data_IF_512191598555
#
_entry.id   IF_512191598555
#
_cell.length_a   1.000
_cell.length_b   1.000
_cell.length_c   1.000
_cell.angle_alpha   90.00
_cell.angle_beta   90.00
_cell.angle_gamma   90.00
#
_symmetry.space_group_name_H-M   'P 1'
#
loop_
_entity.id
_entity.type
_entity.pdbx_description
1 polymer ?
#
# COMPACT_ATOMS: atom_id res chain seq x y z
N UNK A 1 13.91 -3.89 18.71
CA UNK A 1 14.81 -3.33 18.18
C UNK A 1 15.01 -4.57 17.08
N UNK A 2 15.08 -4.69 16.05
CA UNK A 2 15.63 -5.34 15.12
C UNK A 2 16.95 -4.91 14.21
N UNK A 3 18.11 -5.48 14.16
CA UNK A 3 19.45 -6.06 13.63
C UNK A 3 18.98 -6.80 12.43
N UNK A 4 19.30 -5.84 11.17
CA UNK A 4 19.25 -6.06 9.90
C UNK A 4 20.60 -6.75 9.73
N UNK A 5 21.88 -6.65 9.88
CA UNK A 5 23.09 -7.50 9.92
C UNK A 5 22.81 -9.01 10.29
N UNK A 6 22.37 -8.93 11.44
CA UNK A 6 22.62 -10.39 12.11
C UNK A 6 20.51 -10.98 11.74
N UNK A 7 19.85 -10.52 11.37
CA UNK A 7 18.34 -11.35 11.23
C UNK A 7 17.54 -11.29 12.32
N UNK A 8 17.84 -10.52 13.02
CA UNK A 8 17.76 -10.75 14.72
C UNK A 8 17.01 -9.66 15.34
N UNK A 9 15.84 -10.11 16.24
CA UNK A 9 15.10 -8.90 17.20
C UNK A 9 16.36 -9.07 18.06
N UNK A 10 16.72 -7.89 18.17
CA UNK A 10 18.09 -7.78 19.70
C UNK A 10 17.79 -7.27 20.60
N UNK A 11 16.22 -6.42 21.01
CA UNK A 11 16.08 -5.51 22.20
C UNK A 11 14.71 -5.07 21.89
N UNK A 12 14.22 -4.87 23.06
CA UNK A 12 12.67 -4.41 23.34
C UNK A 12 12.85 -3.09 24.53
N UNK A 13 12.08 -2.17 23.94
CA UNK A 13 12.10 -0.75 24.59
C UNK A 13 10.53 -0.60 25.09
N UNK A 14 10.21 -0.40 26.21
CA UNK A 14 9.11 -0.33 27.10
C UNK A 14 8.69 0.68 28.24
N UNK A 15 7.81 1.04 29.01
CA UNK A 15 7.58 2.18 29.78
C UNK A 15 8.42 1.51 30.62
N UNK A 16 8.94 0.07 31.24
CA UNK A 16 10.00 -0.12 32.64
C UNK A 16 11.23 0.38 31.95
N UNK A 17 11.58 0.45 30.90
CA UNK A 17 12.87 1.37 30.01
C UNK A 17 12.65 2.75 29.92
N UNK A 18 11.86 3.57 30.05
CA UNK A 18 12.13 4.64 30.24
C UNK A 18 10.78 5.54 28.74
N UNK A 19 10.49 4.21 28.14
CA UNK A 19 9.28 5.04 26.83
C UNK A 19 8.14 5.64 27.84
N UNK A 20 7.45 6.83 27.33
CA UNK A 20 6.25 7.42 27.75
C UNK A 20 5.22 6.64 27.89
N UNK A 21 5.20 5.97 26.53
CA UNK A 21 3.97 4.84 26.24
C UNK A 21 4.56 3.96 25.12
N UNK A 22 3.95 2.74 25.62
CA UNK A 22 4.02 1.46 24.91
C UNK A 22 3.70 1.39 23.20
N UNK A 23 2.56 2.31 22.87
CA UNK A 23 1.55 2.94 21.75
C UNK A 23 2.55 3.81 21.25
N UNK A 24 3.00 3.26 20.06
CA UNK A 24 4.29 4.11 19.09
C UNK A 24 3.29 4.54 17.46
N UNK A 25 3.27 5.46 17.52
CA UNK A 25 2.75 5.66 16.38
C UNK A 25 4.02 6.10 15.19
N UNK A 26 4.70 6.76 15.38
CA UNK A 26 5.66 7.23 14.59
C UNK A 26 6.95 7.22 15.05
N UNK A 27 7.70 6.86 14.20
CA UNK A 27 9.23 7.53 14.71
C UNK A 27 10.12 7.94 13.32
N UNK A 28 10.97 9.19 13.80
CA UNK A 28 12.09 10.03 13.07
C UNK A 28 13.08 10.05 13.48
N UNK A 29 14.03 10.07 12.20
CA UNK A 29 15.04 9.73 12.79
C UNK A 29 16.09 11.40 12.29
N UNK A 30 16.79 11.96 13.10
CA UNK A 30 17.49 12.97 12.53
C UNK A 30 18.96 12.80 12.28
N UNK A 31 19.87 13.99 11.64
CA UNK A 31 20.96 13.78 11.06
C UNK A 31 22.32 13.23 12.18
N UNK A 32 21.79 13.62 13.58
CA UNK A 32 22.43 13.05 14.54
C UNK A 32 22.29 11.60 14.87
N UNK A 33 22.03 11.17 14.20
CA UNK A 33 21.03 9.74 14.68
C UNK A 33 20.16 9.16 15.64
N UNK A 34 19.95 10.29 15.88
CA UNK A 34 18.82 10.13 17.27
C UNK A 34 17.73 10.05 17.10
N UNK A 35 17.06 9.21 17.52
CA UNK A 35 15.28 8.29 17.12
C UNK A 35 14.46 9.26 18.13
N UNK A 36 13.70 10.13 16.93
CA UNK A 36 12.61 10.62 17.96
C UNK A 36 11.33 9.90 17.77
N UNK A 37 10.59 9.33 18.64
CA UNK A 37 9.36 8.44 18.96
C UNK A 37 8.19 8.97 19.27
N UNK A 38 7.32 9.22 18.21
CA UNK A 38 5.85 10.15 18.72
C UNK A 38 5.14 8.83 19.28
N UNK A 39 4.42 9.34 20.41
CA UNK A 39 3.55 8.29 21.33
C UNK A 39 2.05 8.12 21.32
N UNK A 40 1.23 7.51 21.39
CA UNK A 40 -0.33 7.80 22.40
C UNK A 40 -0.07 8.67 23.21
N UNK A 41 -1.25 10.16 23.60
CA UNK A 41 -1.07 10.36 24.86
C UNK A 41 -0.43 11.10 25.87
N UNK A 42 0.88 10.97 25.31
CA UNK A 42 2.25 10.97 26.15
C UNK A 42 3.28 12.29 25.64
N UNK A 43 2.81 12.56 24.07
CA UNK A 43 3.98 13.52 23.52
C UNK A 43 5.71 12.52 22.60
N UNK A 44 6.24 12.87 23.09
CA UNK A 44 7.99 12.54 22.05
C UNK A 44 8.75 12.06 23.13
N UNK A 45 9.19 10.93 23.09
CA UNK A 45 10.97 10.17 23.27
C UNK A 45 11.80 10.36 22.23
N UNK A 46 13.08 10.45 22.74
CA UNK A 46 13.79 10.82 22.25
C UNK A 46 15.21 9.56 22.49
N UNK A 47 15.89 8.97 21.53
CA UNK A 47 16.64 7.59 21.65
C UNK A 47 17.87 7.95 21.04
N UNK A 48 18.67 8.50 22.22
CA UNK A 48 20.48 8.63 21.75
C UNK A 48 21.21 7.83 21.55
N UNK A 49 22.26 7.61 21.31
CA UNK A 49 23.24 6.27 21.41
C UNK A 49 24.86 7.43 22.11
N UNK A 50 25.30 7.25 23.53
CA UNK A 50 26.51 7.57 23.78
C UNK A 50 27.19 6.28 23.75
N UNK A 51 28.25 6.31 22.75
CA UNK A 51 29.22 5.07 22.43
C UNK A 51 27.82 3.62 22.28
N UNK A 52 28.29 2.58 23.23
CA UNK A 52 27.36 1.51 22.96
C UNK A 52 25.87 1.68 24.21
N UNK A 53 26.05 2.33 24.71
CA UNK A 53 25.14 2.38 25.66
C UNK A 53 23.66 3.62 25.08
N UNK A 54 22.35 3.30 25.49
CA UNK A 54 21.00 3.66 24.88
C UNK A 54 21.25 4.32 25.86
N UNK A 55 20.33 5.38 25.47
CA UNK A 55 19.81 7.05 26.37
C UNK A 55 18.05 7.11 26.05
N UNK A 56 17.30 6.94 27.05
CA UNK A 56 16.25 7.21 26.37
C UNK A 56 15.66 8.53 26.93
N UNK A 57 15.04 9.69 26.44
CA UNK A 57 15.08 11.06 27.55
C UNK A 57 13.44 11.35 27.10
N UNK A 58 12.69 12.14 27.43
CA UNK A 58 11.35 12.56 27.16
C UNK A 58 11.80 14.44 26.61
N UNK A 59 11.39 14.71 25.22
CA UNK A 59 11.04 15.78 24.81
C UNK A 59 10.35 16.85 25.62
N UNK A 60 11.53 17.86 26.58
CA UNK A 60 10.45 18.37 27.60
C UNK A 60 10.47 19.94 26.61
N UNK A 61 8.57 19.95 26.58
CA UNK A 61 7.68 21.31 26.30
C UNK A 61 7.80 22.04 27.52
N UNK A 62 8.66 23.35 27.11
CA UNK A 62 8.37 24.70 28.22
C UNK A 62 6.75 24.71 28.53
N UNK A 63 6.12 25.10 29.91
CA UNK A 63 4.90 24.84 30.43
C UNK A 63 4.02 26.16 29.55
N UNK A 64 4.70 27.41 28.99
CA UNK A 64 4.38 28.41 28.18
C UNK A 64 3.70 28.02 26.94
N UNK A 65 4.06 26.79 26.27
CA UNK A 65 3.31 26.32 25.14
C UNK A 65 2.01 25.57 25.29
N UNK A 66 1.31 25.73 24.22
CA UNK A 66 0.26 24.39 24.61
C UNK A 66 0.73 22.87 24.43
N UNK A 67 -0.13 22.57 24.93
CA UNK A 67 -0.09 20.90 25.21
C UNK A 67 -0.30 20.35 24.59
N UNK A 68 0.41 19.35 23.62
CA UNK A 68 -0.12 18.24 22.83
C UNK A 68 0.35 16.75 23.46
N UNK A 69 -0.57 15.98 22.94
CA UNK A 69 -0.27 14.65 23.64
C UNK A 69 -0.15 13.38 22.46
N UNK A 70 -0.65 12.90 21.62
CA UNK A 70 -0.80 11.71 20.65
C UNK A 70 -0.14 12.56 19.35
N UNK A 71 1.62 11.79 19.26
CA UNK A 71 1.33 12.76 17.57
C UNK A 71 1.91 11.15 16.66
N UNK A 72 1.66 11.44 15.51
CA UNK A 72 1.09 10.47 14.38
C UNK A 72 2.00 10.19 13.27
N UNK A 73 2.75 11.73 13.49
CA UNK A 73 3.79 11.63 12.09
C UNK A 73 4.86 12.95 12.71
N UNK A 74 6.22 12.59 12.85
CA UNK A 74 7.36 13.37 12.86
C UNK A 74 8.13 13.68 11.93
N UNK A 75 8.52 14.88 11.24
CA UNK A 75 8.69 15.37 9.74
C UNK A 75 10.23 16.49 10.42
N UNK A 76 11.62 16.37 9.70
CA UNK A 76 12.03 16.84 10.10
C UNK A 76 12.59 18.03 8.30
N UNK A 77 12.90 19.23 8.78
CA UNK A 77 13.54 20.12 7.83
C UNK A 77 14.78 20.97 8.01
N UNK A 78 15.50 21.84 7.37
CA UNK A 78 16.33 22.61 7.62
C UNK A 78 17.84 22.16 8.28
N UNK A 79 17.93 21.20 8.03
CA UNK A 79 19.11 20.14 8.18
C UNK A 79 18.92 19.47 9.69
N UNK A 80 17.84 19.15 9.87
CA UNK A 80 16.72 18.58 10.89
C UNK A 80 17.04 19.42 12.51
N UNK A 81 16.96 20.22 12.13
CA UNK A 81 16.61 21.38 13.37
C UNK A 81 15.53 22.01 13.75
N UNK A 82 14.46 21.99 12.46
CA UNK A 82 13.00 21.93 12.76
C UNK A 82 12.08 20.61 12.66
N UNK A 83 11.40 20.51 13.40
CA UNK A 83 10.54 19.18 13.70
C UNK A 83 9.15 19.53 13.43
N UNK A 84 8.55 19.20 12.71
CA UNK A 84 6.86 18.72 12.10
C UNK A 84 6.22 18.16 12.92
N UNK A 85 5.02 18.00 13.44
CA UNK A 85 4.24 16.99 14.60
C UNK A 85 2.95 17.03 13.78
N UNK A 86 2.20 15.99 13.44
CA UNK A 86 1.03 15.63 13.21
C UNK A 86 0.34 14.87 14.18
N UNK A 87 -0.55 15.75 15.15
CA UNK A 87 -1.09 15.07 16.27
C UNK A 87 -2.63 14.83 16.18
N UNK A 88 -3.06 14.28 17.35
CA UNK A 88 -4.11 14.15 17.40
C UNK A 88 -5.13 15.18 18.03
N UNK A 89 -6.07 16.04 17.17
CA UNK A 89 -6.38 16.97 17.70
C UNK A 89 -6.16 18.32 17.93
N UNK A 90 -4.73 18.11 17.57
CA UNK A 90 -3.94 19.05 18.02
C UNK A 90 -3.33 20.13 17.06
N UNK A 91 -3.98 19.62 16.31
CA UNK A 91 -3.30 20.37 14.85
C UNK A 91 -1.58 19.96 14.22
N UNK A 92 -1.17 20.75 13.63
CA UNK A 92 -0.06 21.13 12.74
C UNK A 92 0.79 21.64 14.02
N UNK A 93 1.92 21.18 14.57
CA UNK A 93 2.87 21.78 15.43
C UNK A 93 4.30 21.71 14.39
N UNK A 94 4.83 23.25 14.80
CA UNK A 94 5.99 23.34 14.52
C UNK A 94 6.80 24.14 15.18
N UNK A 95 8.21 22.84 15.74
CA UNK A 95 9.12 23.35 16.89
C UNK A 95 10.33 23.62 16.07
N UNK A 96 11.24 24.12 16.80
CA UNK A 96 12.72 24.23 16.12
C UNK A 96 13.67 23.66 17.75
N UNK A 97 14.36 22.57 17.41
CA UNK A 97 15.20 22.07 18.56
C UNK A 97 16.55 22.62 18.00
N UNK A 98 16.99 22.47 19.52
CA UNK A 98 18.59 22.54 19.50
C UNK A 98 19.27 21.61 20.43
N UNK A 99 20.00 20.73 20.03
CA UNK A 99 20.67 19.87 20.74
C UNK A 99 21.94 20.48 21.72
N UNK A 100 21.85 19.91 22.63
CA UNK A 100 22.64 21.07 24.06
C UNK A 100 24.00 19.55 24.14
N UNK A 101 24.95 20.33 24.73
CA UNK A 101 26.53 19.45 25.21
C UNK A 101 25.45 18.35 25.73
N UNK A 102 24.79 17.87 26.73
CA UNK A 102 24.64 16.95 27.51
C UNK A 102 23.21 16.10 26.91
N UNK A 103 23.45 16.28 25.25
CA UNK A 103 22.89 15.18 24.55
C UNK A 103 21.60 15.25 24.49
N UNK A 104 20.86 16.10 25.50
CA UNK A 104 19.19 16.73 25.31
C UNK A 104 18.94 17.70 24.40
N UNK A 105 17.74 17.74 24.05
CA UNK A 105 16.92 18.75 22.95
C UNK A 105 16.58 19.72 23.87
N UNK A 106 16.62 20.86 23.29
CA UNK A 106 16.00 21.77 23.77
C UNK A 106 15.30 22.91 22.79
N UNK A 107 13.82 23.13 23.45
CA UNK A 107 13.04 23.89 22.29
C UNK A 107 13.59 25.10 22.60
N UNK A 108 13.59 25.69 21.01
CA UNK A 108 13.57 27.24 20.84
C UNK A 108 12.69 27.71 20.28
N UNK A 109 11.72 27.76 19.40
CA UNK A 109 9.99 27.85 19.21
C UNK A 109 9.60 26.70 18.93
N UNK A 110 8.21 27.58 19.01
CA UNK A 110 7.12 26.54 18.76
C UNK A 110 5.76 27.30 18.16
N UNK A 111 5.15 26.95 17.54
CA UNK A 111 4.12 27.40 16.56
C UNK A 111 3.02 26.59 16.33
N UNK A 112 1.86 26.69 16.64
CA UNK A 112 1.05 25.78 16.02
C UNK A 112 -0.20 26.00 15.28
N UNK A 113 -0.67 25.15 14.16
CA UNK A 113 -1.70 25.95 13.30
C UNK A 113 -3.30 24.80 13.80
N UNK A 114 -3.93 25.53 13.99
CA UNK A 114 -5.43 24.59 14.55
C UNK A 114 -6.66 25.12 13.41
N UNK A 115 -7.51 24.30 13.44
CA UNK A 115 -8.74 24.97 12.40
C UNK A 115 -9.34 25.92 13.26
N UNK A 116 -9.20 26.37 14.58
CA UNK A 116 -9.44 27.77 15.22
C UNK A 116 -8.50 29.05 15.05
N UNK A 117 -7.47 29.06 14.12
CA UNK A 117 -6.69 29.61 13.87
C UNK A 117 -8.01 30.61 12.81
N UNK A 118 -7.36 32.20 13.33
CA UNK A 118 -8.14 33.52 12.47
C UNK A 118 -7.42 33.11 10.95
N UNK A 119 -6.03 33.20 11.05
CA UNK A 119 -5.40 32.98 10.11
C UNK A 119 -4.67 31.67 9.42
N UNK A 120 -4.49 31.15 8.16
CA UNK A 120 -3.62 29.63 8.23
C UNK A 120 -4.29 28.38 9.26
N UNK A 121 -5.92 28.60 8.66
CA UNK A 121 -7.10 28.08 9.34
C UNK A 121 -6.97 26.61 9.01
N UNK A 122 -6.51 25.32 9.68
CA UNK A 122 -6.13 23.91 9.09
C UNK A 122 -7.94 23.30 8.51
N UNK A 123 -8.06 22.60 7.75
CA UNK A 123 -9.75 22.24 7.10
C UNK A 123 -9.61 20.61 8.72
N UNK A 124 -9.07 19.86 9.31
CA UNK A 124 -9.15 19.36 10.96
C UNK A 124 -7.75 19.41 11.44
N UNK A 125 -7.92 19.49 12.96
CA UNK A 125 -6.64 19.17 13.62
C UNK A 125 -6.41 17.54 13.61
N UNK A 126 -6.77 16.82 12.81
CA UNK A 126 -6.33 15.77 13.01
C UNK A 126 -5.20 15.03 12.09
N UNK A 127 -3.78 15.25 12.17
CA UNK A 127 -2.97 15.06 11.10
C UNK A 127 -2.16 13.40 11.44
N UNK A 128 -2.33 12.98 10.20
CA UNK A 128 -1.96 11.55 10.06
C UNK A 128 -0.60 11.54 9.09
N UNK A 129 0.04 12.25 8.64
CA UNK A 129 0.80 12.44 7.88
C UNK A 129 1.55 13.76 7.12
N UNK A 130 2.93 14.06 7.32
CA UNK A 130 3.59 15.15 7.07
C UNK A 130 4.84 14.52 5.81
N UNK A 131 4.73 15.90 4.72
CA UNK A 131 6.03 15.22 3.94
C UNK A 131 6.94 16.82 3.16
N UNK A 132 7.83 17.05 2.65
CA UNK A 132 7.86 18.28 2.29
C UNK A 132 8.05 17.74 0.66
N UNK A 133 8.14 19.14 -0.25
CA UNK A 133 8.77 19.20 -1.16
C UNK A 133 10.34 19.93 -1.52
N UNK A 134 10.08 19.65 -2.83
CA UNK A 134 11.44 20.42 -3.60
C UNK A 134 11.41 21.71 -2.70
N UNK A 135 10.43 22.49 -2.76
CA UNK A 135 10.39 24.11 -2.78
C UNK A 135 10.62 23.99 -1.22
N UNK A 136 10.20 23.44 -0.18
CA UNK A 136 10.14 23.09 1.43
C UNK A 136 8.55 24.12 1.60
N UNK A 137 7.33 23.43 1.02
CA UNK A 137 6.36 23.53 1.60
C UNK A 137 6.70 22.55 2.46
N UNK A 138 5.38 22.34 3.10
CA UNK A 138 5.04 21.08 4.11
C UNK A 138 3.58 20.75 3.79
N UNK A 139 3.68 20.01 3.06
CA UNK A 139 2.48 19.21 2.57
C UNK A 139 2.19 18.16 3.94
N UNK A 140 0.50 18.37 4.23
CA UNK A 140 0.11 17.50 5.45
C UNK A 140 -1.59 16.97 4.94
N UNK A 141 -1.89 15.93 5.29
CA UNK A 141 -3.18 15.09 5.55
C UNK A 141 -3.64 15.67 6.46
N UNK A 142 -4.80 15.67 6.41
CA UNK A 142 -5.56 15.70 7.72
C UNK A 142 -6.71 14.56 7.39
N UNK A 143 -7.73 14.03 8.53
CA UNK A 143 -8.72 13.19 8.81
C UNK A 143 -10.14 13.76 8.24
N UNK A 144 -10.33 13.39 7.07
CA UNK A 144 -11.38 13.83 6.12
C UNK A 144 -11.33 15.10 5.96
N UNK A 145 -10.70 16.03 6.54
CA UNK A 145 -10.56 17.21 5.53
C UNK A 145 -9.34 17.64 4.62
N UNK A 146 -8.90 16.54 3.54
CA UNK A 146 -8.40 16.43 2.54
C UNK A 146 -6.46 17.18 2.92
N UNK A 147 -5.94 17.15 1.61
CA UNK A 147 -4.75 17.55 1.75
C UNK A 147 -4.38 19.51 1.70
N UNK A 148 -3.77 19.71 2.63
CA UNK A 148 -3.42 20.96 2.97
C UNK A 148 -1.96 20.88 2.14
N UNK A 149 -0.99 22.37 1.94
CA UNK A 149 0.36 22.86 1.80
C UNK A 149 0.36 23.97 2.91
N UNK A 150 1.22 23.95 3.67
CA UNK A 150 1.89 25.11 3.97
C UNK A 150 3.13 25.58 3.26
N UNK A 151 2.97 26.86 2.36
CA UNK A 151 4.02 27.73 2.12
C UNK A 151 5.13 28.09 2.92
N UNK A 152 6.24 27.78 3.44
CA UNK A 152 7.33 28.35 4.76
C UNK A 152 7.65 29.43 4.17
N UNK A 153 7.85 30.21 2.77
CA UNK A 153 8.24 31.42 2.83
C UNK A 153 7.25 32.49 3.52
N UNK A 154 5.81 32.30 2.70
CA UNK A 154 4.76 33.30 2.94
C UNK A 154 4.46 32.43 4.43
N UNK A 155 4.40 31.83 4.96
CA UNK A 155 3.75 30.97 5.95
C UNK A 155 2.11 30.90 5.72
N UNK A 156 1.56 30.56 4.49
CA UNK A 156 0.19 30.65 4.28
C UNK A 156 -0.10 29.10 3.87
N UNK A 157 -1.39 28.88 4.82
CA UNK A 157 -2.14 27.52 4.37
C UNK A 157 -2.94 27.28 3.54
N UNK A 158 -2.99 26.84 2.40
CA UNK A 158 -3.40 26.56 1.37
C UNK A 158 -4.24 24.92 1.26
N UNK A 159 -4.95 25.11 0.86
CA UNK A 159 -6.07 23.43 0.32
C UNK A 159 -5.64 22.85 -1.18
N UNK A 160 -5.63 21.77 -1.26
CA UNK A 160 -4.89 21.49 -2.47
C UNK A 160 -6.49 22.13 -3.44
N UNK A 161 -7.48 21.92 -3.30
CA UNK A 161 -8.48 22.53 -3.93
C UNK A 161 -9.03 23.51 -4.38
N UNK A 162 -8.29 24.37 -3.69
CA UNK A 162 -8.34 26.24 -3.78
C UNK A 162 -7.13 26.74 -4.58
N UNK A 163 -5.88 25.61 -4.66
CA UNK A 163 -4.08 25.65 -5.54
C UNK A 163 -4.17 25.22 -6.83
N UNK A 164 -5.02 24.28 -6.91
CA UNK A 164 -5.51 23.23 -8.17
C UNK A 164 -6.51 23.63 -8.93
N UNK A 165 -6.92 24.09 -8.69
CA UNK A 165 -8.33 24.67 -9.58
C UNK A 165 -9.44 23.50 -9.26
N UNK A 166 -9.67 23.18 -8.30
CA UNK A 166 -10.77 22.31 -7.95
C UNK A 166 -10.11 20.60 -7.86
N UNK A 167 -9.08 20.65 -8.09
CA UNK A 167 -8.74 18.70 -8.04
C UNK A 167 -9.01 18.14 -6.96
N UNK A 168 -9.80 16.85 -7.27
CA UNK A 168 -10.24 16.15 -6.01
C UNK A 168 -9.56 14.56 -6.17
N UNK A 169 -9.49 15.09 -4.35
CA UNK A 169 -8.63 13.31 -4.42
C UNK A 169 -9.81 12.42 -4.26
N UNK A 170 -9.21 11.02 -4.38
CA UNK A 170 -9.96 9.67 -4.38
C UNK A 170 -10.66 9.95 -2.90
N UNK A 171 -9.93 10.23 -1.74
CA UNK A 171 -10.71 10.25 -0.55
C UNK A 171 -9.99 11.60 0.07
N UNK A 172 -10.89 12.18 1.06
CA UNK A 172 -10.71 13.31 1.74
C UNK A 172 -9.76 13.13 3.39
N UNK A 173 -10.06 11.36 3.51
CA UNK A 173 -9.01 11.30 4.61
C UNK A 173 -7.40 10.65 4.21
N UNK A 174 -7.01 11.32 4.72
CA UNK A 174 -5.19 11.06 3.88
C UNK A 174 -4.17 10.39 5.45
N UNK A 175 -3.93 8.97 4.68
CA UNK A 175 -3.44 8.03 5.84
C UNK A 175 -1.77 8.20 5.60
N UNK A 176 -1.46 8.56 4.21
CA UNK A 176 0.60 8.87 3.61
C UNK A 176 0.82 9.30 2.63
N UNK A 177 1.68 10.33 2.83
CA UNK A 177 2.35 11.50 1.91
C UNK A 177 3.72 10.71 1.61
N UNK A 178 3.94 11.06 0.93
CA UNK A 178 5.45 10.67 -0.10
C UNK A 178 5.54 11.64 -1.49
N UNK A 179 6.99 12.34 -0.82
CA UNK A 179 7.31 13.17 -1.57
C UNK A 179 8.47 12.85 -2.75
N UNK A 180 8.27 12.39 -3.73
CA UNK A 180 9.99 12.10 -4.37
C UNK A 180 9.64 12.26 -6.18
N UNK A 181 10.44 12.72 -6.39
CA UNK A 181 10.71 13.38 -8.14
C UNK A 181 9.89 13.97 -8.54
N UNK A 182 9.43 14.91 -8.16
CA UNK A 182 8.25 15.95 -7.93
C UNK A 182 6.95 15.30 -8.22
N UNK A 183 6.63 14.65 -7.67
CA UNK A 183 5.34 13.76 -7.56
C UNK A 183 5.38 13.47 -5.67
N UNK A 184 3.74 13.75 -5.51
CA UNK A 184 3.36 13.93 -4.17
C UNK A 184 2.10 12.51 -4.09
N UNK A 185 2.65 11.67 -3.53
CA UNK A 185 1.97 10.52 -3.49
C UNK A 185 0.66 10.61 -2.44
N UNK A 186 -0.20 10.66 -2.41
CA UNK A 186 -1.21 10.81 -1.35
C UNK A 186 -2.09 9.60 -1.57
N UNK A 187 -1.66 8.58 0.03
CA UNK A 187 -2.52 7.26 0.17
C UNK A 187 -3.50 8.01 0.94
N UNK A 188 -4.91 7.47 0.97
CA UNK A 188 -6.04 7.60 1.51
C UNK A 188 -6.81 6.30 1.96
N UNK A 189 -8.26 6.50 2.54
CA UNK A 189 -8.80 5.53 2.88
C UNK A 189 -9.35 4.85 1.92
N UNK A 190 -9.78 5.63 0.98
CA UNK A 190 -9.94 5.18 -0.85
C UNK A 190 -8.93 5.27 -1.96
N UNK A 191 -8.11 4.66 -2.15
CA UNK A 191 -7.09 5.17 -3.21
C UNK A 191 -5.80 4.98 -3.34
N UNK A 192 -5.06 5.44 -4.19
CA UNK A 192 -3.82 5.80 -4.13
C UNK A 192 -3.68 6.93 -5.20
N UNK A 193 -3.34 8.62 -4.73
CA UNK A 193 -3.25 9.35 -5.69
C UNK A 193 -2.40 9.81 -6.00
N UNK A 194 -1.53 10.49 -7.44
CA UNK A 194 -0.26 10.59 -7.87
C UNK A 194 -0.67 11.99 -7.98
N UNK A 195 -0.24 13.25 -7.60
CA UNK A 195 -0.23 14.36 -7.84
C UNK A 195 1.08 14.81 -8.20
N UNK A 196 1.49 14.85 -9.51
CA UNK A 196 2.39 15.48 -10.33
C UNK A 196 2.68 17.16 -10.25
N UNK A 197 3.66 17.99 -9.52
CA UNK A 197 3.89 19.32 -9.32
C UNK A 197 4.82 19.66 -10.26
N UNK A 198 4.35 20.72 -11.37
CA UNK A 198 4.87 21.82 -11.70
C UNK A 198 4.93 22.56 -11.81
N UNK A 199 6.08 23.54 -11.09
CA UNK A 199 5.85 24.95 -10.35
C UNK A 199 4.26 25.15 -10.16
N UNK A 200 3.18 25.53 -10.82
CA UNK A 200 2.13 26.07 -10.18
C UNK A 200 0.49 24.84 -10.77
N UNK A 201 1.36 23.89 -11.59
CA UNK A 201 0.36 23.34 -12.27
C UNK A 201 0.39 21.74 -11.51
N UNK A 202 -0.77 21.25 -11.38
CA UNK A 202 -0.72 20.18 -10.87
C UNK A 202 -1.54 19.06 -11.72
N UNK A 203 -1.27 17.95 -11.84
CA UNK A 203 -1.76 16.67 -12.53
C UNK A 203 -2.05 15.78 -11.74
N UNK A 204 -2.99 14.87 -11.97
CA UNK A 204 -3.60 13.99 -10.58
C UNK A 204 -3.72 13.15 -11.39
N UNK A 205 -2.97 11.72 -10.70
CA UNK A 205 -3.51 10.22 -11.61
C UNK A 205 -4.00 9.50 -10.32
N UNK A 206 -5.24 8.56 -10.48
CA UNK A 206 -5.55 7.89 -9.53
C UNK A 206 -5.61 6.32 -9.64
N UNK A 207 -5.04 5.34 -8.38
CA UNK A 207 -5.56 4.25 -8.57
C UNK A 207 -6.17 3.64 -7.47
N UNK A 208 -7.32 2.63 -7.89
CA UNK A 208 -8.24 2.36 -6.93
C UNK A 208 -8.10 0.67 -7.23
N UNK A 209 -9.43 -0.20 -6.73
CA UNK A 209 -9.34 -1.64 -7.63
C UNK A 209 -9.94 -1.70 -8.77
N UNK A 210 -10.81 -0.46 -9.54
CA UNK A 210 -10.49 -0.62 -10.87
C UNK A 210 -9.17 -0.75 -11.40
N UNK A 211 -8.20 0.19 -10.82
CA UNK A 211 -6.89 -0.03 -11.70
C UNK A 211 -5.96 -1.17 -11.13
N UNK A 212 -6.76 -2.43 -10.38
CA UNK A 212 -5.87 -3.26 -10.17
C UNK A 212 -5.56 -3.46 -8.66
N UNK A 213 -5.58 -2.65 -8.19
CA UNK A 213 -5.22 -2.78 -6.47
C UNK A 213 -5.58 -3.68 -5.78
N UNK A 214 -5.46 -4.65 -5.12
CA UNK A 214 -5.97 -5.38 -3.98
C UNK A 214 -6.87 -4.88 -3.03
N UNK A 215 -6.95 -3.83 -2.79
CA UNK A 215 -7.61 -3.43 -1.59
C UNK A 215 -7.11 -1.74 -1.74
N UNK A 216 -8.41 -0.42 -1.47
CA UNK A 216 -7.89 0.54 -1.56
C UNK A 216 -7.82 1.55 -0.33
N UNK A 217 -7.57 1.43 0.93
CA UNK A 217 -7.27 1.46 2.34
C UNK A 217 -5.53 1.52 2.09
N UNK A 218 -5.02 2.90 1.84
CA UNK A 218 -3.44 2.59 1.59
C UNK A 218 -2.84 3.34 2.97
N UNK A 219 -2.45 2.62 3.45
CA UNK A 219 -1.25 3.15 4.78
C UNK A 219 -0.10 3.23 4.64
N UNK A 220 0.39 2.74 3.59
CA UNK A 220 2.35 3.22 3.29
C UNK A 220 2.49 3.10 1.92
N UNK A 221 3.43 4.30 1.66
CA UNK A 221 3.63 3.93 0.25
C UNK A 221 5.71 4.52 0.20
N UNK A 222 6.40 4.16 -0.85
CA UNK A 222 7.49 3.92 -0.99
C UNK A 222 7.77 4.60 -2.39
N UNK A 223 7.80 5.24 -3.36
CA UNK A 223 8.48 4.99 -3.96
C UNK A 223 10.01 4.37 -4.79
N UNK A 224 10.30 3.95 -5.66
CA UNK A 224 11.21 3.46 -6.42
C UNK A 224 11.85 5.16 -7.20
N UNK A 225 13.73 4.59 -7.52
CA UNK A 225 14.25 5.43 -8.44
C UNK A 225 13.67 5.61 -9.87
N UNK A 226 13.63 3.94 -10.08
CA UNK A 226 12.66 3.67 -11.34
C UNK A 226 11.32 4.04 -11.71
N UNK A 227 10.48 4.66 -10.76
CA UNK A 227 9.50 5.19 -11.14
C UNK A 227 8.12 4.20 -10.99
N UNK A 228 8.76 3.18 -9.98
CA UNK A 228 7.49 2.33 -9.53
C UNK A 228 7.43 3.02 -8.23
N UNK A 229 6.43 2.25 -7.35
CA UNK A 229 5.92 2.43 -6.05
C UNK A 229 4.68 1.29 -5.65
N UNK A 230 5.65 1.11 -4.27
CA UNK A 230 5.32 0.07 -3.60
C UNK A 230 4.25 1.04 -2.46
N UNK A 231 3.07 -0.06 -2.30
CA UNK A 231 2.07 0.41 -1.07
C UNK A 231 1.82 -0.89 -0.36
N UNK A 232 1.43 -0.36 0.93
CA UNK A 232 1.04 -1.60 2.04
C UNK A 232 -0.60 -1.24 2.11
N UNK A 233 -1.70 -1.87 2.00
CA UNK A 233 -3.00 -1.68 2.64
C UNK A 233 -3.73 -3.00 3.08
N UNK A 234 -5.00 -3.01 3.43
CA UNK A 234 -5.69 -4.11 4.42
C UNK A 234 -5.46 -5.63 3.36
N UNK A 235 -4.81 -5.64 2.38
CA UNK A 235 -4.94 -6.84 1.62
C UNK A 235 -3.60 -7.18 1.08
N UNK A 236 -2.44 -7.10 1.38
CA UNK A 236 -1.13 -6.77 0.87
C UNK A 236 -0.55 -5.50 0.60
N UNK A 237 0.33 -6.41 -0.02
CA UNK A 237 1.19 -5.25 -1.12
C UNK A 237 1.04 -4.73 -2.14
N UNK A 238 0.79 -3.69 -2.89
CA UNK A 238 0.94 -3.64 -4.33
C UNK A 238 2.36 -3.44 -4.65
N UNK A 239 2.40 -2.83 -6.07
CA UNK A 239 3.08 -2.29 -6.63
C UNK A 239 3.07 -2.04 -8.21
N UNK A 240 2.78 -0.54 -8.18
CA UNK A 240 2.42 0.14 -9.15
C UNK A 240 4.05 0.44 -10.38
N UNK A 241 4.20 -0.50 -11.30
CA UNK A 241 5.17 0.36 -12.36
C UNK A 241 4.90 1.49 -13.16
N UNK A 242 6.15 1.98 -14.02
CA UNK A 242 5.77 3.15 -14.31
C UNK A 242 4.96 3.53 -15.31
N UNK A 243 4.71 2.22 -15.98
CA UNK A 243 3.44 1.98 -16.97
C UNK A 243 1.88 2.15 -16.37
N UNK A 244 1.91 2.25 -14.88
CA UNK A 244 0.57 2.07 -14.23
C UNK A 244 0.50 1.32 -13.98
N UNK A 245 1.07 -0.37 -14.67
CA UNK A 245 0.54 -1.67 -14.26
C UNK A 245 0.55 -1.80 -12.85
N UNK A 246 -0.45 -2.80 -12.33
CA UNK A 246 -0.29 -3.30 -11.14
C UNK A 246 -0.27 -4.22 -10.40
N UNK A 247 0.66 -4.85 -9.65
CA UNK A 247 0.75 -6.19 -9.19
C UNK A 247 0.56 -6.35 -7.43
N UNK A 248 -0.09 -7.42 -7.31
CA UNK A 248 -0.39 -7.01 -5.72
C UNK A 248 -0.02 -8.94 -5.62
N UNK A 249 0.83 -8.35 -4.04
CA UNK A 249 1.52 -9.71 -3.11
C UNK A 249 0.51 -9.87 -1.73
N UNK A 250 0.30 -11.06 -1.48
CA UNK A 250 -0.46 -11.68 -0.24
C UNK A 250 -0.23 -12.31 0.45
N UNK A 251 -0.01 -12.79 1.59
CA UNK A 251 -0.11 -13.95 2.70
C UNK A 251 0.88 -14.97 1.62
N UNK A 252 0.15 -15.41 0.70
CA UNK A 252 0.62 -16.38 0.14
C UNK A 252 2.10 -16.39 -0.86
N UNK A 253 2.47 -14.93 -1.27
CA UNK A 253 3.12 -14.44 -1.18
C UNK A 253 4.63 -14.55 -0.48
N UNK A 254 4.01 -15.07 1.03
CA UNK A 254 5.20 -15.12 2.04
C UNK A 254 5.35 -13.74 2.73
N UNK A 255 4.14 -12.71 2.70
CA UNK A 255 3.81 -12.19 3.58
C UNK A 255 3.57 -12.12 4.69
N UNK A 256 4.26 -10.89 6.17
CA UNK A 256 3.77 -11.60 7.39
C UNK A 256 2.10 -11.71 7.52
N UNK A 257 1.04 -10.75 6.97
CA UNK A 257 0.13 -11.02 6.93
C UNK A 257 -0.77 -10.23 5.81
N UNK A 258 -1.80 -10.09 5.88
CA UNK A 258 -2.55 -9.35 4.49
C UNK A 258 -2.70 -7.79 5.07
N UNK A 259 -3.02 -7.46 6.57
CA UNK A 259 -3.31 -6.34 7.69
C UNK A 259 -1.72 -5.82 7.56
N UNK A 260 -1.37 -4.24 7.08
CA UNK A 260 -0.77 -3.14 7.26
C UNK A 260 -1.00 -2.40 8.12
N UNK A 261 -0.03 -1.55 8.90
CA UNK A 261 -0.34 -0.64 9.77
C UNK A 261 0.41 0.72 9.32
N UNK A 262 -0.86 1.74 9.72
CA UNK A 262 -0.50 2.96 8.97
C UNK A 262 0.99 3.39 9.80
N UNK A 263 1.35 4.42 9.22
CA UNK A 263 2.76 4.97 9.41
C UNK A 263 4.23 3.67 9.35
N UNK A 264 3.54 2.73 9.60
CA UNK A 264 4.48 1.34 9.42
C UNK A 264 5.63 0.88 7.90
N UNK A 265 6.32 2.43 7.32
CA UNK A 265 6.63 1.91 6.54
C UNK A 265 8.55 2.51 6.50
N UNK A 266 9.41 2.31 5.81
CA UNK A 266 10.42 2.64 5.57
C UNK A 266 11.54 2.21 4.57
N UNK A 267 12.44 2.87 4.13
CA UNK A 267 13.52 2.64 3.21
C UNK A 267 14.56 2.87 4.02
N UNK A 268 15.36 1.47 3.94
CA UNK A 268 16.95 1.77 4.61
C UNK A 268 17.87 2.63 3.59
N UNK A 269 19.42 3.42 3.97
CA UNK A 269 20.15 3.28 3.35
C UNK A 269 20.75 2.43 2.21
N UNK A 270 20.33 1.16 2.29
CA UNK A 270 20.52 0.17 1.67
C UNK A 270 19.62 -0.69 0.45
N UNK A 271 18.73 0.47 0.38
CA UNK A 271 17.64 0.17 -0.13
C UNK A 271 16.48 -0.93 -0.03
N UNK A 272 16.47 -1.32 1.45
CA UNK A 272 15.93 -2.14 1.86
C UNK A 272 14.51 -1.64 2.07
N UNK A 273 13.16 -2.53 1.84
CA UNK A 273 12.01 -1.42 1.61
C UNK A 273 11.42 -2.24 3.35
N UNK A 274 11.05 -1.84 3.92
CA UNK A 274 10.02 -2.23 4.98
C UNK A 274 8.56 -1.89 5.46
N UNK A 275 7.99 -2.81 5.42
CA UNK A 275 6.37 -2.45 5.72
C UNK A 275 5.63 -3.52 6.93
N UNK A 276 5.25 -2.48 7.74
CA UNK A 276 4.78 -3.56 9.15
C UNK A 276 3.59 -3.54 9.14
N UNK A 277 2.60 -4.95 9.77
CA UNK A 277 2.17 -4.99 10.01
C UNK A 277 1.64 -6.35 11.01
N UNK A 278 -0.15 -6.48 11.67
CA UNK A 278 -0.29 -6.91 12.82
C UNK A 278 0.52 -8.44 13.03
N UNK A 279 1.20 -8.81 12.20
CA UNK A 279 2.20 -9.97 12.52
C UNK A 279 3.46 -9.49 12.46
N UNK A 280 3.87 -8.82 12.51
CA UNK A 280 5.90 -7.94 12.18
C UNK A 280 6.02 -7.22 10.80
N UNK A 281 6.93 -7.38 10.47
CA UNK A 281 6.80 -6.76 9.00
C UNK A 281 7.65 -7.28 7.90
N UNK A 282 7.34 -6.94 6.86
CA UNK A 282 8.04 -7.44 5.94
C UNK A 282 9.80 -6.63 5.22
N UNK A 283 10.54 -7.01 4.59
CA UNK A 283 11.82 -6.63 4.31
C UNK A 283 12.05 -7.36 2.95
N UNK A 284 12.64 -6.12 2.49
CA UNK A 284 12.33 -6.96 1.09
C UNK A 284 13.60 -5.57 -0.17
N UNK A 285 14.33 -6.35 -0.97
CA UNK A 285 15.01 -5.06 -1.97
C UNK A 285 13.97 -5.00 -3.02
N UNK A 286 13.40 -4.58 -3.71
CA UNK A 286 12.64 -4.16 -5.06
C UNK A 286 13.74 -4.86 -5.86
N UNK A 287 14.91 -3.95 -6.21
CA UNK A 287 15.53 -5.17 -7.18
C UNK A 287 16.67 -6.28 -6.96
N UNK A 288 16.34 -7.02 -6.13
CA UNK A 288 16.47 -8.54 -6.18
C UNK A 288 14.72 -9.20 -6.24
N UNK A 289 14.14 -8.75 -6.29
CA UNK A 289 12.79 -9.41 -6.65
C UNK A 289 12.73 -9.86 -7.91
N UNK A 290 12.65 -10.71 -8.33
CA UNK A 290 12.96 -12.01 -9.78
C UNK A 290 11.33 -12.00 -9.88
N UNK A 291 10.33 -11.98 -10.54
CA UNK A 291 8.95 -12.52 -11.29
C UNK A 291 9.47 -13.24 -12.04
N UNK A 292 9.14 -14.30 -12.03
CA UNK A 292 9.11 -15.25 -13.15
C UNK A 292 8.24 -15.08 -14.31
N UNK A 293 9.03 -15.10 -15.71
CA UNK A 293 8.21 -14.91 -16.76
C UNK A 293 8.15 -16.57 -17.81
N UNK A 294 7.73 -17.28 -16.45
CA UNK A 294 7.22 -18.41 -16.60
C UNK A 294 5.75 -18.75 -17.00
N UNK A 295 5.41 -19.30 -18.71
CA UNK A 295 4.15 -19.44 -19.03
C UNK A 295 3.77 -20.84 -19.03
N UNK A 296 3.19 -20.83 -17.96
CA UNK A 296 2.51 -21.93 -17.14
C UNK A 296 1.27 -22.62 -18.32
N UNK A 297 1.91 -24.02 -18.44
CA UNK A 297 0.59 -24.37 -19.39
C UNK A 297 -0.56 -24.64 -18.51
N UNK A 298 -1.75 -24.90 -19.46
CA UNK A 298 -3.01 -25.39 -18.77
C UNK A 298 -3.66 -26.15 -19.13
N UNK A 299 -4.47 -27.11 -18.54
CA UNK A 299 -5.37 -28.26 -18.54
C UNK A 299 -6.61 -28.67 -18.07
N UNK A 300 -7.32 -29.05 -19.04
CA UNK A 300 -8.69 -29.68 -17.97
C UNK A 300 -8.31 -30.57 -16.84
N UNK A 301 -8.77 -30.49 -15.82
CA UNK A 301 -8.06 -31.55 -15.02
C UNK A 301 -9.26 -32.04 -14.56
N UNK A 302 -11.09 -31.44 -14.14
CA UNK A 302 -11.78 -32.35 -14.46
C UNK A 302 -13.05 -32.18 -14.94
N UNK A 303 -13.36 -33.51 -15.30
CA UNK A 303 -15.11 -32.94 -16.07
C UNK A 303 -16.05 -34.07 -15.32
N UNK A 304 -17.41 -32.83 -14.65
CA UNK A 304 -18.49 -33.49 -13.94
C UNK A 304 -19.55 -32.60 -14.92
N UNK A 305 -20.51 -34.58 -15.06
CA UNK A 305 -21.96 -34.18 -15.92
C UNK A 305 -23.00 -34.46 -14.82
N UNK A 306 -23.47 -33.32 -13.99
CA UNK A 306 -24.69 -33.13 -13.12
C UNK A 306 -23.54 -33.19 -11.92
N UNK A 307 -23.85 -34.76 -10.57
CA UNK A 307 -23.29 -34.89 -9.82
C UNK A 307 -21.90 -36.18 -10.17
N UNK A 308 -21.82 -36.50 -11.59
CA UNK A 308 -20.83 -37.73 -12.33
C UNK A 308 -19.77 -36.94 -12.20
N UNK A 309 -18.79 -37.91 -11.92
CA UNK A 309 -17.21 -37.14 -11.93
C UNK A 309 -16.93 -38.55 -13.36
N UNK A 310 -16.24 -37.62 -14.63
CA UNK A 310 -15.61 -38.77 -15.26
C UNK A 310 -14.31 -38.50 -16.10
N UNK A 311 -13.81 -39.31 -16.13
CA UNK A 311 -12.23 -39.61 -16.68
C UNK A 311 -12.12 -38.71 -18.06
N UNK A 312 -11.96 -37.47 -17.62
CA UNK A 312 -11.52 -36.57 -18.89
C UNK A 312 -10.83 -36.85 -20.42
N UNK A 313 -9.95 -38.11 -20.25
CA UNK A 313 -9.01 -38.86 -21.43
C UNK A 313 -10.26 -39.88 -22.25
N UNK A 314 -11.46 -40.12 -21.29
CA UNK A 314 -11.92 -40.92 -21.93
C UNK A 314 -13.19 -40.18 -22.89
N UNK A 315 -13.64 -39.09 -22.25
CA UNK A 315 -14.92 -38.79 -22.17
C UNK A 315 -14.63 -37.25 -23.68
N UNK A 316 -13.51 -36.95 -23.85
CA UNK A 316 -12.86 -35.97 -24.44
C UNK A 316 -12.16 -36.33 -25.62
N UNK A 317 -12.42 -36.51 -26.74
CA UNK A 317 -11.15 -36.76 -27.94
C UNK A 317 -11.11 -35.77 -29.24
N UNK A 318 -9.69 -35.48 -29.21
CA UNK A 318 -9.55 -34.28 -29.88
C UNK A 318 -10.01 -33.11 -29.80
N UNK A 319 -9.57 -32.67 -28.52
CA UNK A 319 -10.61 -31.18 -27.68
C UNK A 319 -11.77 -31.65 -27.97
N UNK A 320 -12.70 -32.09 -28.35
CA UNK A 320 -14.11 -31.75 -28.40
C UNK A 320 -14.65 -32.71 -27.35
N UNK A 321 -15.67 -32.60 -26.38
CA UNK A 321 -17.11 -32.82 -25.60
C UNK A 321 -18.20 -32.93 -26.33
N UNK A 322 -18.95 -34.28 -26.52
CA UNK A 322 -19.80 -34.25 -27.26
C UNK A 322 -21.27 -34.44 -26.25
N UNK A 323 -21.95 -33.75 -25.94
CA UNK A 323 -23.05 -34.01 -24.43
C UNK A 323 -24.05 -34.64 -25.34
N UNK A 324 -25.11 -35.34 -24.42
CA UNK A 324 -26.90 -35.58 -24.74
C UNK A 324 -27.60 -34.13 -24.34
N UNK A 325 -29.10 -33.92 -24.98
CA UNK A 325 -29.84 -33.36 -24.95
C UNK A 325 -30.16 -33.35 -23.18
N UNK A 326 -30.19 -34.53 -22.66
CA UNK A 326 -29.97 -34.23 -21.10
C UNK A 326 -29.03 -33.74 -20.28
N UNK A 327 -27.60 -34.09 -20.79
CA UNK A 327 -26.22 -33.75 -19.93
C UNK A 327 -25.98 -32.04 -19.74
N UNK A 328 -26.84 -31.33 -19.86
CA UNK A 328 -27.02 -29.98 -20.35
C UNK A 328 -26.00 -29.37 -19.18
N UNK A 329 -25.93 -29.84 -17.79
CA UNK A 329 -25.46 -29.54 -16.28
C UNK A 329 -23.99 -29.69 -16.23
N UNK A 330 -23.22 -29.27 -16.60
CA UNK A 330 -21.42 -29.06 -16.93
C UNK A 330 -20.60 -28.57 -16.24
N UNK A 331 -19.68 -29.32 -15.34
CA UNK A 331 -18.61 -28.58 -14.74
C UNK A 331 -16.93 -28.92 -14.92
N UNK A 332 -16.19 -27.67 -15.65
CA UNK A 332 -15.29 -27.92 -16.17
C UNK A 332 -14.03 -27.47 -15.19
N UNK A 333 -13.20 -28.34 -14.52
CA UNK A 333 -12.11 -27.83 -13.80
C UNK A 333 -10.70 -27.35 -14.47
N UNK A 334 -10.46 -26.68 -14.17
CA UNK A 334 -9.47 -26.35 -14.52
C UNK A 334 -7.93 -26.40 -14.26
N UNK A 335 -6.29 -26.50 -14.63
CA UNK A 335 -5.36 -26.74 -14.16
C UNK A 335 -4.29 -25.49 -14.06
N UNK A 336 -3.96 -24.52 -14.36
CA UNK A 336 -2.41 -24.17 -14.20
C UNK A 336 -1.32 -24.47 -14.30
N UNK A 337 -0.28 -25.62 -14.47
CA UNK A 337 0.69 -25.74 -14.27
C UNK A 337 1.96 -25.34 -13.43
N UNK A 338 1.49 -24.58 -13.05
CA UNK A 338 2.88 -23.70 -11.84
C UNK A 338 2.65 -24.16 -10.61
N UNK A 339 3.86 -25.29 -10.50
CA UNK A 339 3.74 -26.09 -9.46
C UNK A 339 4.52 -25.35 -8.01
N UNK A 340 4.72 -23.77 -8.34
CA UNK A 340 5.15 -22.98 -7.26
C UNK A 340 4.49 -22.43 -6.68
N UNK A 341 3.21 -21.51 -7.44
CA UNK A 341 2.36 -20.76 -6.58
C UNK A 341 0.78 -21.30 -7.44
N UNK A 342 0.61 -22.39 -7.52
CA UNK A 342 -0.68 -22.24 -8.50
C UNK A 342 -1.69 -21.94 -7.46
N UNK A 343 -1.93 -21.83 -6.60
CA UNK A 343 -3.11 -20.81 -5.64
C UNK A 343 -3.08 -19.25 -6.03
N UNK A 344 -2.31 -18.77 -6.54
CA UNK A 344 -2.41 -17.49 -7.14
C UNK A 344 -2.73 -17.00 -8.69
N UNK A 345 -2.75 -18.65 -9.22
CA UNK A 345 -3.15 -18.40 -10.97
C UNK A 345 -4.55 -17.81 -10.92
N UNK A 346 -4.52 -17.13 -11.91
CA UNK A 346 -6.04 -16.40 -12.28
C UNK A 346 -6.44 -17.23 -13.72
N UNK A 347 -8.06 -17.11 -13.66
CA UNK A 347 -8.77 -17.84 -14.65
C UNK A 347 -9.51 -16.79 -15.31
N UNK A 348 -9.50 -17.26 -16.61
CA UNK A 348 -10.48 -15.90 -17.21
C UNK A 348 -11.09 -17.21 -18.44
N UNK A 349 -12.48 -17.12 -18.95
CA UNK A 349 -13.05 -17.71 -19.71
C UNK A 349 -14.04 -17.11 -20.96
N UNK A 350 -14.17 -17.64 -22.06
CA UNK A 350 -15.39 -17.34 -23.06
C UNK A 350 -15.50 -17.87 -23.83
N UNK A 351 -17.29 -18.39 -23.89
CA UNK A 351 -17.55 -19.59 -24.98
C UNK A 351 -18.51 -18.36 -26.21
N UNK A 352 -17.67 -19.04 -27.31
CA UNK A 352 -18.26 -18.68 -28.78
C UNK A 352 -19.34 -19.87 -29.20
N UNK A 353 -20.55 -18.88 -29.74
CA UNK A 353 -20.63 -17.78 -30.47
C UNK A 353 -21.48 -17.29 -29.12
N UNK A 354 -22.26 -17.56 -27.85
CA UNK A 354 -22.22 -16.63 -26.92
C UNK A 354 -22.12 -15.35 -26.47
N UNK A 355 -20.73 -15.73 -26.27
CA UNK A 355 -20.01 -13.85 -25.92
C UNK A 355 -18.36 -14.28 -26.45
N UNK A 356 -18.07 -13.02 -26.84
CA UNK A 356 -16.84 -12.74 -27.28
C UNK A 356 -16.34 -12.14 -26.05
N UNK A 357 -16.56 -11.74 -24.84
CA UNK A 357 -15.79 -11.16 -24.11
C UNK A 357 -15.61 -12.16 -23.25
N UNK A 358 -14.29 -11.87 -22.23
CA UNK A 358 -13.92 -12.68 -21.49
C UNK A 358 -14.59 -12.82 -20.24
N UNK A 359 -14.88 -13.58 -19.41
CA UNK A 359 -15.47 -13.33 -17.98
C UNK A 359 -14.23 -14.36 -17.05
N UNK A 360 -13.69 -13.47 -16.31
CA UNK A 360 -13.02 -13.44 -15.71
C UNK A 360 -13.17 -14.17 -14.11
N UNK A 361 -12.35 -15.01 -13.45
CA UNK A 361 -13.04 -16.03 -12.44
C UNK A 361 -12.26 -15.56 -11.12
N UNK A 362 -11.25 -14.86 -11.32
CA UNK A 362 -10.40 -14.55 -10.13
C UNK A 362 -9.26 -16.14 -10.33
N UNK A 363 -8.87 -16.68 -8.57
CA UNK A 363 -8.28 -17.94 -8.84
C UNK A 363 -9.59 -19.27 -8.78
N UNK A 364 -10.50 -19.03 -9.00
CA UNK A 364 -11.47 -20.39 -9.23
C UNK A 364 -11.21 -20.86 -10.69
N UNK A 365 -10.42 -22.00 -10.72
CA UNK A 365 -10.52 -22.98 -12.05
C UNK A 365 -11.87 -22.94 -12.07
N UNK A 366 -12.48 -23.03 -11.82
CA UNK A 366 -13.99 -24.18 -12.24
C UNK A 366 -15.06 -22.81 -13.21
N UNK A 367 -15.45 -23.34 -14.09
CA UNK A 367 -16.50 -23.34 -14.99
C UNK A 367 -17.64 -23.86 -14.81
N UNK A 368 -18.74 -23.36 -14.87
CA UNK A 368 -20.15 -23.91 -14.47
C UNK A 368 -20.95 -23.32 -15.54
N UNK A 369 -21.82 -24.78 -16.43
CA UNK A 369 -22.48 -24.76 -17.27
C UNK A 369 -23.58 -25.60 -16.94
N UNK A 370 -24.90 -24.17 -16.71
CA UNK A 370 -26.30 -24.58 -16.85
C UNK A 370 -27.20 -24.88 -18.01
N UNK A 371 -27.65 -25.43 -18.59
CA UNK A 371 -28.69 -25.63 -19.19
C UNK A 371 -28.18 -24.83 -20.61
N UNK A 372 -27.10 -25.27 -21.13
CA UNK A 372 -26.51 -24.74 -22.58
C UNK A 372 -27.42 -25.06 -23.57
N UNK A 373 -28.08 -24.15 -24.91
CA UNK A 373 -29.02 -24.85 -25.56
C UNK A 373 -28.59 -25.90 -26.32
N UNK A 374 -28.94 -26.80 -27.08
CA UNK A 374 -28.18 -27.51 -27.76
C UNK A 374 -27.86 -26.67 -29.01
N UNK A 375 -26.75 -27.09 -29.81
CA UNK A 375 -26.02 -26.75 -30.45
C UNK A 375 -24.34 -26.57 -30.76
N UNK A 376 -23.46 -26.02 -31.39
CA UNK A 376 -21.99 -26.04 -31.11
C UNK A 376 -21.22 -24.69 -30.86
N UNK A 377 -20.44 -24.88 -29.80
CA UNK A 377 -19.53 -23.89 -28.69
C UNK A 377 -18.11 -24.10 -28.80
N UNK A 378 -17.35 -23.48 -28.96
CA UNK A 378 -16.18 -23.32 -28.60
C UNK A 378 -15.71 -22.56 -27.05
N UNK A 379 -15.52 -22.92 -26.34
CA UNK A 379 -14.58 -22.77 -24.84
C UNK A 379 -13.34 -22.43 -25.19
N UNK A 380 -13.05 -20.88 -24.91
CA UNK A 380 -11.48 -20.70 -24.78
C UNK A 380 -11.83 -20.18 -23.21
N UNK A 381 -10.31 -20.83 -22.77
CA UNK A 381 -10.15 -20.60 -21.55
C UNK A 381 -8.35 -20.13 -21.80
N UNK A 382 -8.01 -18.95 -20.70
CA UNK A 382 -6.73 -18.61 -20.44
C UNK A 382 -6.40 -18.57 -19.02
N UNK A 383 -5.03 -19.15 -18.47
CA UNK A 383 -5.01 -18.20 -17.30
C UNK A 383 -3.22 -17.73 -16.82
N UNK A 384 -3.31 -17.50 -16.08
CA UNK A 384 -1.91 -16.73 -15.40
C UNK A 384 -0.86 -17.77 -14.93
N UNK A 385 0.48 -17.67 -15.13
CA UNK A 385 1.16 -18.05 -13.76
C UNK A 385 0.57 -17.80 -12.44
N UNK A 386 1.38 -18.03 -11.01
CA UNK A 386 1.47 -18.10 -9.78
C UNK A 386 2.45 -16.12 -9.32
N UNK A 387 2.72 -16.05 -10.10
CA UNK A 387 3.18 -14.24 -10.51
C UNK A 387 2.35 -13.42 -11.34
N UNK A 388 1.12 -14.05 -11.49
CA UNK A 388 -0.05 -13.18 -12.23
C UNK A 388 -0.04 -12.87 -13.71
N UNK A 389 1.28 -13.36 -14.61
CA UNK A 389 1.14 -13.36 -15.52
C UNK A 389 0.58 -14.11 -16.78
N UNK A 390 -0.28 -13.09 -17.68
CA UNK A 390 -1.60 -14.04 -18.46
C UNK A 390 -0.57 -14.92 -19.66
N UNK A 391 -0.43 -15.75 -19.53
CA UNK A 391 -0.01 -16.73 -20.69
C UNK A 391 -1.08 -16.42 -22.20
N UNK A 392 -0.37 -16.32 -23.21
CA UNK A 392 -0.76 -16.35 -24.46
C UNK A 392 -1.58 -17.10 -24.96
N UNK A 393 -1.19 -18.67 -24.73
CA UNK A 393 -1.58 -19.56 -25.21
C UNK A 393 -2.94 -20.06 -24.28
N UNK A 394 -4.41 -20.34 -25.25
CA UNK A 394 -5.82 -20.01 -25.00
C UNK A 394 -5.64 -21.71 -25.51
N UNK A 395 -6.51 -22.73 -24.00
CA UNK A 395 -6.76 -23.82 -24.20
C UNK A 395 -8.47 -23.29 -24.81
N UNK A 396 -8.47 -24.39 -25.80
CA UNK A 396 -9.71 -24.46 -26.68
C UNK A 396 -10.47 -25.74 -26.77
N UNK A 397 -11.70 -25.92 -26.47
CA UNK A 397 -12.58 -27.33 -26.00
C UNK A 397 -13.88 -26.53 -27.03
N UNK A 398 -13.87 -27.96 -28.20
CA UNK A 398 -15.37 -27.70 -28.68
C UNK A 398 -16.40 -28.51 -28.15
N UNK A 399 -17.45 -27.82 -27.61
CA UNK A 399 -18.65 -28.48 -26.64
C UNK A 399 -19.39 -28.34 -27.95
N UNK A 400 -20.35 -29.76 -27.91
CA UNK A 400 -21.18 -30.06 -28.94
C UNK A 400 -22.63 -30.38 -28.23
N UNK A 401 -23.81 -29.71 -28.16
CA UNK A 401 -24.83 -30.52 -27.07
C UNK A 401 -25.79 -30.90 -28.70
N UNK A 402 -26.35 -31.99 -28.44
CA UNK A 402 -27.24 -32.81 -29.29
C UNK A 402 -28.47 -32.13 -28.69
N UNK A 403 -29.46 -32.40 -29.71
CA UNK A 403 -30.63 -32.16 -29.85
C UNK A 403 -31.45 -33.15 -29.33
N UNK A 404 -33.23 -32.38 -28.74
CA UNK A 404 -33.95 -33.74 -28.02
C UNK A 404 -34.72 -34.64 -28.86
#
# INVERSE_FOLDING_TARGET
MYDATTDKTCDFLSVNDGLINNSIYCMARNGDHDVFIGTEGAGINILSWQGNKKILHRLAIPSHYPAFRSVYDIHFTNGDSVMWLGTSGYGLIKIRIEKQKEGNYKVREFQQYTSLNKTNKLTNDVIYSITSDDKNNIWFGTRGGGLNRLNTLTNTIERLEDISGGLQLTNNDILSLTYADGNLWVGTSYGLNRLEIHENTFHLVCYTDNEGLNNNTIHGVLPETNGSVWISTNRGISVIDRTGSVKNFNLSDGLQNNEFSDGAYYIDKNNYYYFGGVSGFNRFKPAEMVFRDFKAPMELSSLRIFNNSFNVHERIEDNKLKLSYDERYVTLGFISKDFINNENCEYAYRLRPYSDEWIFLGNNPTIVFSQLPSGKYTLEVKSTNGDKIWNESIYRLELEIGYP
#
